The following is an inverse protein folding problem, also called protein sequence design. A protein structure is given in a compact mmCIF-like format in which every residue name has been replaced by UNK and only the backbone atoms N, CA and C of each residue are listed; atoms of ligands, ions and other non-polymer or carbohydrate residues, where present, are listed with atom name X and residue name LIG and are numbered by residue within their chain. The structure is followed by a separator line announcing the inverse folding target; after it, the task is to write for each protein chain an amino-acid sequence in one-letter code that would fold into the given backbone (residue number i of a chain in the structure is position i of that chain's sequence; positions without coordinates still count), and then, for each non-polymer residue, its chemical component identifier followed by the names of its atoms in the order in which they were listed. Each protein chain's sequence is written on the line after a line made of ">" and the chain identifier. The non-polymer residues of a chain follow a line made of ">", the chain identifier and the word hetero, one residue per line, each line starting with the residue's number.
data_IF_185430995973
#
_entry.id   IF_185430995973
#
_cell.length_a   1.000
_cell.length_b   1.000
_cell.length_c   1.000
_cell.angle_alpha   90.00
_cell.angle_beta   90.00
_cell.angle_gamma   90.00
#
_symmetry.space_group_name_H-M   'P 1'
#
loop_
_entity.id
_entity.type
_entity.pdbx_description
1 polymer ?
#
# COMPACT_ATOMS: atom_id res chain seq x y z
N UNK A 1 15.21 -23.41 -10.76
CA UNK A 1 14.54 -24.46 -10.18
C UNK A 1 13.17 -24.05 -9.30
N UNK A 2 12.05 -24.56 -9.98
CA UNK A 2 10.98 -24.92 -9.31
C UNK A 2 10.39 -26.01 -8.90
N UNK A 3 9.36 -26.10 -8.00
CA UNK A 3 8.51 -27.05 -7.56
C UNK A 3 6.61 -26.93 -7.45
N UNK A 4 6.33 -28.18 -8.31
CA UNK A 4 5.36 -27.95 -8.60
C UNK A 4 4.23 -28.99 -7.55
N UNK A 5 3.14 -29.01 -7.38
CA UNK A 5 2.40 -29.62 -7.10
C UNK A 5 1.27 -30.76 -7.90
N UNK A 6 1.49 -31.57 -8.15
CA UNK A 6 0.54 -32.37 -9.35
C UNK A 6 -0.08 -33.54 -8.03
N UNK A 7 -1.53 -33.71 -8.34
CA UNK A 7 -1.82 -34.82 -7.08
C UNK A 7 -1.14 -34.56 -6.09
N UNK A 8 -0.98 -34.09 -4.88
CA UNK A 8 -0.46 -34.24 -3.88
C UNK A 8 1.15 -34.41 -4.34
N UNK A 9 1.89 -35.00 -5.43
CA UNK A 9 3.38 -35.35 -5.04
C UNK A 9 3.80 -33.59 -6.28
N UNK A 10 5.48 -33.73 -5.26
CA UNK A 10 6.24 -32.66 -5.38
C UNK A 10 7.22 -32.96 -6.81
N UNK A 11 7.08 -32.14 -7.91
CA UNK A 11 7.86 -32.17 -8.87
C UNK A 11 9.08 -31.50 -9.32
N UNK A 12 9.97 -31.73 -9.54
CA UNK A 12 10.92 -30.55 -9.46
C UNK A 12 11.07 -30.09 -10.89
N UNK A 13 11.30 -29.01 -11.64
CA UNK A 13 11.39 -28.41 -13.03
C UNK A 13 11.76 -27.74 -13.54
N UNK A 14 12.66 -27.45 -14.24
CA UNK A 14 13.63 -26.27 -14.68
C UNK A 14 12.90 -25.37 -15.50
N UNK A 15 11.41 -25.17 -15.48
CA UNK A 15 10.58 -24.55 -16.25
C UNK A 15 9.30 -24.13 -15.00
N UNK A 16 8.75 -22.90 -14.91
CA UNK A 16 7.74 -22.43 -14.10
C UNK A 16 6.66 -23.18 -14.98
N UNK A 17 5.49 -24.57 -14.70
CA UNK A 17 4.76 -24.59 -15.13
C UNK A 17 3.23 -24.37 -14.25
N UNK A 18 1.94 -24.47 -14.56
CA UNK A 18 1.21 -24.38 -14.56
C UNK A 18 0.07 -25.80 -15.23
N UNK A 19 -0.08 -26.79 -14.77
CA UNK A 19 -0.12 -28.24 -15.46
C UNK A 19 0.46 -28.16 -16.61
N UNK A 20 0.08 -28.63 -17.86
CA UNK A 20 1.13 -29.04 -19.17
C UNK A 20 1.49 -27.67 -19.59
N UNK A 21 1.47 -25.95 -18.85
CA UNK A 21 0.88 -25.04 -19.76
C UNK A 21 2.24 -24.45 -19.00
N UNK A 22 3.03 -23.63 -19.87
CA UNK A 22 4.39 -22.79 -19.76
C UNK A 22 3.94 -21.65 -19.11
N UNK A 23 3.88 -21.03 -17.72
CA UNK A 23 3.95 -19.50 -17.49
C UNK A 23 4.38 -18.67 -17.53
N UNK A 24 4.59 -16.84 -18.45
CA UNK A 24 5.10 -16.80 -18.69
C UNK A 24 5.60 -15.94 -17.38
N UNK A 25 7.03 -15.26 -17.25
CA UNK A 25 7.25 -14.76 -15.58
C UNK A 25 6.38 -13.72 -15.24
N UNK A 26 5.52 -13.41 -14.05
CA UNK A 26 4.97 -12.60 -13.25
C UNK A 26 5.04 -11.52 -13.49
N UNK A 27 4.61 -10.68 -14.32
CA UNK A 27 4.84 -9.05 -14.81
C UNK A 27 4.32 -8.03 -13.67
N UNK A 28 3.65 -8.23 -12.56
CA UNK A 28 3.22 -7.25 -11.51
C UNK A 28 3.22 -7.95 -10.28
N UNK A 29 3.64 -7.21 -8.88
CA UNK A 29 3.50 -8.28 -7.54
C UNK A 29 1.74 -8.76 -6.89
N UNK A 30 1.27 -8.07 -7.48
CA UNK A 30 -0.56 -7.91 -7.71
C UNK A 30 -1.12 -9.17 -8.70
N UNK A 31 -0.27 -9.27 -9.76
CA UNK A 31 -1.04 -9.77 -11.17
C UNK A 31 -1.29 -11.28 -10.56
N UNK A 32 -2.47 -11.59 -11.18
CA UNK A 32 -2.29 -13.06 -10.74
C UNK A 32 -2.85 -14.12 -11.88
N UNK A 33 -2.51 -15.18 -12.35
CA UNK A 33 -2.48 -15.73 -13.37
C UNK A 33 -3.97 -17.02 -13.62
N UNK A 34 -4.88 -16.49 -14.40
CA UNK A 34 -6.03 -16.97 -14.65
C UNK A 34 -6.50 -17.02 -15.89
N UNK A 35 -7.16 -18.20 -16.06
CA UNK A 35 -7.44 -18.86 -17.64
C UNK A 35 -6.53 -18.06 -19.06
N UNK A 36 -5.16 -18.48 -18.50
CA UNK A 36 -4.44 -18.54 -18.97
C UNK A 36 -3.63 -17.08 -19.58
N UNK A 37 -4.03 -16.09 -18.52
CA UNK A 37 -3.33 -14.25 -18.60
C UNK A 37 -3.08 -14.42 -17.25
N UNK A 38 -2.05 -13.24 -17.37
CA UNK A 38 -1.99 -12.44 -16.10
C UNK A 38 -2.83 -11.54 -16.04
N UNK A 39 -3.78 -11.17 -15.11
CA UNK A 39 -4.58 -10.14 -14.85
C UNK A 39 -4.66 -9.22 -13.70
N UNK A 40 -4.79 -7.96 -13.78
CA UNK A 40 -4.21 -7.20 -12.77
C UNK A 40 -5.79 -6.80 -12.09
N UNK A 41 -6.08 -7.22 -10.76
CA UNK A 41 -7.44 -6.65 -10.25
C UNK A 41 -6.33 -4.95 -9.83
N UNK A 42 -6.97 -4.03 -10.63
CA UNK A 42 -7.23 -2.68 -10.75
C UNK A 42 -7.40 -2.48 -9.27
N UNK A 43 -8.83 -2.76 -8.97
CA UNK A 43 -9.81 -1.94 -7.46
C UNK A 43 -8.16 -2.68 -6.48
N UNK A 44 -8.16 -3.76 -5.98
CA UNK A 44 -7.09 -4.25 -5.02
C UNK A 44 -5.94 -3.63 -5.06
N UNK A 45 -5.05 -3.23 -6.78
CA UNK A 45 -3.94 -2.58 -6.69
C UNK A 45 -4.19 -0.50 -6.31
N UNK A 46 -5.08 -0.21 -6.76
CA UNK A 46 -5.32 0.84 -6.52
C UNK A 46 -5.17 1.10 -4.80
N UNK A 47 -6.35 0.69 -4.08
CA UNK A 47 -6.34 0.41 -2.58
C UNK A 47 -4.94 0.55 -1.96
N UNK A 48 -4.12 -0.37 -2.53
CA UNK A 48 -2.78 -0.75 -2.14
C UNK A 48 -1.87 0.57 -2.05
N UNK A 49 -1.95 1.26 -3.23
CA UNK A 49 -1.29 2.51 -3.62
C UNK A 49 -1.73 3.37 -2.45
N UNK A 50 -3.14 3.57 -2.16
CA UNK A 50 -3.77 4.72 -1.77
C UNK A 50 -3.68 4.50 -0.45
N UNK A 51 -3.45 3.21 0.42
CA UNK A 51 -2.62 3.26 1.43
C UNK A 51 -1.82 3.63 1.87
N UNK A 52 -0.63 2.87 1.03
CA UNK A 52 0.43 3.56 1.00
C UNK A 52 1.38 5.11 0.57
N UNK A 53 0.07 5.74 0.15
CA UNK A 53 0.34 7.14 0.02
C UNK A 53 0.07 7.59 1.12
N UNK A 54 -1.38 7.40 1.58
CA UNK A 54 -1.85 7.63 3.31
C UNK A 54 -1.12 7.21 4.07
N UNK A 55 -0.12 6.21 4.00
CA UNK A 55 1.25 6.24 5.63
C UNK A 55 2.04 6.48 5.24
N UNK A 56 2.63 7.07 4.40
CA UNK A 56 3.57 8.26 4.05
C UNK A 56 3.29 9.18 4.30
N UNK A 57 2.16 9.91 3.66
CA UNK A 57 1.47 11.33 4.06
C UNK A 57 1.69 11.58 5.77
N UNK A 58 0.94 10.59 6.47
CA UNK A 58 0.92 10.49 7.92
C UNK A 58 2.18 10.00 8.45
N UNK A 59 3.49 9.78 7.86
CA UNK A 59 4.73 9.34 8.62
C UNK A 59 5.17 11.16 8.54
N UNK A 60 5.24 11.60 7.30
CA UNK A 60 5.94 13.03 6.58
C UNK A 60 5.39 13.88 7.44
N UNK A 61 4.26 14.25 7.63
CA UNK A 61 3.53 15.23 8.15
C UNK A 61 3.66 15.10 9.95
N UNK A 62 3.99 14.04 10.27
CA UNK A 62 4.02 13.91 11.95
C UNK A 62 4.72 14.57 12.75
N UNK A 63 5.85 15.58 12.40
CA UNK A 63 6.69 15.98 12.78
C UNK A 63 6.35 17.76 12.95
N UNK A 64 6.15 17.98 11.70
CA UNK A 64 5.04 19.49 11.72
C UNK A 64 4.13 19.53 12.73
N UNK A 65 3.34 18.27 13.03
CA UNK A 65 2.18 18.37 14.07
C UNK A 65 2.69 18.35 15.27
N UNK A 66 3.93 17.91 15.83
CA UNK A 66 4.06 17.94 17.07
C UNK A 66 5.04 19.04 17.21
N UNK A 67 6.04 19.32 15.80
CA UNK A 67 6.41 21.07 16.00
C UNK A 67 5.69 22.44 16.79
N UNK A 68 4.72 21.96 15.58
CA UNK A 68 3.57 23.66 16.02
C UNK A 68 2.67 23.22 17.56
N UNK A 69 2.69 22.29 17.90
CA UNK A 69 2.19 21.80 19.25
C UNK A 69 3.21 22.38 20.55
N UNK A 70 4.39 22.14 20.22
CA UNK A 70 5.46 22.62 21.10
C UNK A 70 5.56 24.28 20.85
N UNK A 71 5.77 24.54 19.26
CA UNK A 71 5.73 25.92 19.39
C UNK A 71 4.79 26.73 20.27
N UNK A 72 3.62 26.15 19.60
CA UNK A 72 2.12 26.92 20.34
C UNK A 72 2.49 27.23 22.00
N UNK A 73 2.96 25.92 22.39
CA UNK A 73 2.96 25.87 24.43
C UNK A 73 3.96 26.75 24.77
N UNK A 74 4.85 26.90 23.66
CA UNK A 74 5.92 28.16 24.02
C UNK A 74 5.61 29.14 24.16
N UNK A 75 4.61 29.64 23.04
CA UNK A 75 4.21 31.22 23.02
C UNK A 75 4.89 31.83 22.17
N UNK A 76 5.80 30.50 21.10
CA UNK A 76 6.60 31.67 20.26
C UNK A 76 5.80 31.18 18.69
N UNK A 77 6.55 32.05 17.61
CA UNK A 77 6.22 32.36 16.18
C UNK A 77 6.12 30.55 15.61
N UNK A 78 4.86 30.01 15.51
CA UNK A 78 4.63 28.77 14.81
C UNK A 78 5.59 29.26 13.24
N UNK A 79 5.76 27.45 12.73
CA UNK A 79 5.89 27.17 11.82
C UNK A 79 5.31 27.01 10.93
N UNK A 80 3.69 26.79 10.87
CA UNK A 80 2.69 26.73 10.64
C UNK A 80 1.72 28.56 10.74
N UNK A 81 0.68 28.47 10.07
CA UNK A 81 -0.20 29.01 10.89
C UNK A 81 -1.77 28.35 11.15
N UNK A 82 -2.34 28.91 11.67
CA UNK A 82 -3.50 28.23 12.58
C UNK A 82 -4.07 27.24 11.67
N UNK A 83 -4.88 28.12 10.37
CA UNK A 83 -5.36 27.90 9.63
C UNK A 83 -4.39 26.63 8.54
N UNK A 84 -3.27 26.65 8.17
CA UNK A 84 -2.27 25.69 7.49
C UNK A 84 -2.19 24.01 8.63
N UNK A 85 -2.11 24.67 9.96
CA UNK A 85 -2.02 23.56 11.08
C UNK A 85 -3.56 22.58 11.16
N UNK A 86 -4.51 23.32 10.97
CA UNK A 86 -6.02 23.09 10.69
C UNK A 86 -6.52 22.42 9.56
N UNK A 87 -5.71 22.58 7.96
CA UNK A 87 -6.19 21.97 6.81
C UNK A 87 -4.83 20.51 7.27
N UNK A 88 -3.71 20.56 7.71
CA UNK A 88 -3.23 19.77 7.77
C UNK A 88 -3.29 18.38 8.49
N UNK A 89 -4.19 18.81 9.66
CA UNK A 89 -5.17 18.01 10.56
C UNK A 89 -6.22 17.33 9.80
N UNK A 90 -7.09 17.99 9.01
CA UNK A 90 -8.25 17.48 8.28
C UNK A 90 -7.88 16.47 7.62
N UNK A 91 -6.59 17.09 6.64
CA UNK A 91 -6.08 16.01 5.63
C UNK A 91 -5.36 15.05 5.89
N UNK A 92 -4.76 14.86 7.22
CA UNK A 92 -4.06 13.62 8.15
C UNK A 92 -5.79 12.57 8.63
N UNK A 93 -6.83 12.86 9.09
CA UNK A 93 -7.84 12.57 9.72
C UNK A 93 -8.66 11.77 7.86
N UNK A 94 -8.68 12.37 6.65
CA UNK A 94 -8.74 11.77 5.72
C UNK A 94 -8.01 10.58 5.14
N UNK A 95 -6.64 10.66 5.13
CA UNK A 95 -6.29 9.47 5.50
C UNK A 95 -5.98 8.26 6.54
N UNK A 96 -5.88 9.02 7.20
CA UNK A 96 -6.54 7.37 8.50
C UNK A 96 -7.91 7.41 8.52
N UNK A 97 -8.98 7.75 7.47
CA UNK A 97 -10.32 6.85 7.03
C UNK A 97 -9.71 5.84 6.05
N UNK A 98 -8.88 6.15 4.72
CA UNK A 98 -8.15 5.15 3.97
C UNK A 98 -7.65 4.17 4.52
N UNK A 99 -7.12 4.30 5.92
CA UNK A 99 -6.27 3.15 6.28
C UNK A 99 -7.29 2.14 7.40
N UNK A 100 -8.03 3.02 8.03
CA UNK A 100 -8.83 2.85 8.82
C UNK A 100 -10.41 1.75 7.81
N UNK A 101 -10.66 2.20 7.34
CA UNK A 101 -11.42 1.19 5.47
C UNK A 101 -11.07 -0.20 5.99
N UNK A 102 -11.40 -0.57 7.19
CA UNK A 102 -11.31 -1.87 7.50
C UNK A 102 -12.93 -2.39 6.57
N UNK A 103 -12.77 -2.83 5.48
CA UNK A 103 -13.85 -3.64 4.94
C UNK A 103 -13.88 -4.90 5.91
N UNK A 104 -15.17 -4.97 7.02
CA UNK A 104 -15.05 -6.24 7.64
C UNK A 104 -16.60 -6.72 6.48
#
# INVERSE_FOLDING_TARGET
>A
MYSVIRDGIYLETDTLVFGDLKVPKKPHEYAIFLNGEWVLDTDTYFQSLDKSEAEDFLKNTAEQVSLYKEEKDLGITTTLSEEEYLDLIAKRQERRAILNDLTI
#
